data_IF_333557681680
#
_entry.id   IF_333557681680
#
_cell.length_a   1.000
_cell.length_b   1.000
_cell.length_c   1.000
_cell.angle_alpha   90.00
_cell.angle_beta   90.00
_cell.angle_gamma   90.00
#
_symmetry.space_group_name_H-M   'P 1'
#
loop_
_entity.id
_entity.type
_entity.pdbx_description
1 polymer ?
#
# COMPACT_ATOMS: atom_id res chain seq x y z
N UNK A 1 -19.92 34.34 -44.03
CA UNK A 1 -19.23 32.94 -44.63
C UNK A 1 -17.91 33.34 -43.19
N UNK A 2 -17.40 34.28 -43.64
CA UNK A 2 -16.25 34.31 -42.07
C UNK A 2 -16.64 34.46 -40.61
N UNK A 3 -17.85 34.73 -40.18
CA UNK A 3 -18.38 34.14 -38.59
C UNK A 3 -18.86 33.23 -38.43
N UNK A 4 -19.44 32.31 -39.53
CA UNK A 4 -19.45 31.15 -39.57
C UNK A 4 -18.25 30.34 -39.62
N UNK A 5 -17.22 30.60 -39.98
CA UNK A 5 -15.59 29.58 -39.86
C UNK A 5 -15.26 30.33 -38.36
N UNK A 6 -15.38 30.96 -37.79
CA UNK A 6 -14.79 32.02 -35.89
C UNK A 6 -15.60 31.15 -35.64
N UNK A 7 -17.21 30.66 -35.48
CA UNK A 7 -17.63 30.47 -34.36
C UNK A 7 -17.22 28.79 -34.95
N UNK A 8 -17.13 28.59 -35.98
CA UNK A 8 -16.75 27.35 -35.82
C UNK A 8 -15.47 26.60 -35.29
N UNK A 9 -14.71 27.60 -35.40
CA UNK A 9 -12.92 27.36 -35.07
C UNK A 9 -12.92 27.43 -33.16
N UNK A 10 -13.62 27.72 -32.67
CA UNK A 10 -14.19 28.66 -31.33
C UNK A 10 -15.08 27.44 -30.85
N UNK A 11 -15.98 27.21 -31.58
CA UNK A 11 -16.29 25.29 -30.60
C UNK A 11 -15.59 24.56 -31.02
N UNK A 12 -14.62 24.18 -32.59
CA UNK A 12 -13.78 23.23 -32.15
C UNK A 12 -12.46 23.06 -31.15
N UNK A 13 -12.14 24.61 -30.93
CA UNK A 13 -10.96 24.86 -29.51
C UNK A 13 -11.86 24.00 -28.20
N UNK A 14 -13.04 24.70 -28.28
CA UNK A 14 -13.60 24.72 -26.79
C UNK A 14 -13.77 22.83 -26.67
N UNK A 15 -14.42 22.23 -27.97
CA UNK A 15 -13.97 20.89 -27.62
C UNK A 15 -12.86 20.32 -27.32
N UNK A 16 -11.56 20.58 -27.87
CA UNK A 16 -10.47 20.31 -27.31
C UNK A 16 -10.37 20.22 -25.95
N UNK A 17 -10.28 21.59 -25.61
CA UNK A 17 -10.09 21.56 -24.05
C UNK A 17 -10.86 20.85 -23.58
N UNK A 18 -11.88 20.53 -23.75
CA UNK A 18 -13.22 19.98 -22.70
C UNK A 18 -12.31 18.42 -22.88
N UNK A 19 -11.79 17.89 -24.35
CA UNK A 19 -11.28 16.72 -24.62
C UNK A 19 -9.99 16.02 -23.31
N UNK A 20 -9.84 17.45 -23.04
CA UNK A 20 -7.91 16.94 -23.02
C UNK A 20 -8.35 17.47 -21.17
N UNK A 21 -8.66 18.27 -20.71
CA UNK A 21 -9.04 18.26 -19.26
C UNK A 21 -9.78 16.80 -18.82
N UNK A 22 -10.88 16.63 -19.34
CA UNK A 22 -11.43 15.28 -19.51
C UNK A 22 -10.54 13.80 -19.27
N UNK A 23 -9.82 14.18 -20.28
CA UNK A 23 -8.95 13.49 -20.17
C UNK A 23 -7.67 12.87 -18.99
N UNK A 24 -7.21 14.46 -18.54
CA UNK A 24 -6.32 14.37 -17.33
C UNK A 24 -7.28 13.97 -15.73
N UNK A 25 -8.47 13.82 -15.91
CA UNK A 25 -9.25 14.10 -14.79
C UNK A 25 -9.40 12.62 -14.72
N UNK A 26 -9.36 12.18 -15.72
CA UNK A 26 -9.97 10.57 -15.67
C UNK A 26 -8.33 9.94 -15.24
N UNK A 27 -7.05 10.11 -15.61
CA UNK A 27 -6.04 10.12 -15.53
C UNK A 27 -5.78 10.15 -13.65
N UNK A 28 -6.28 11.28 -13.52
CA UNK A 28 -6.13 11.88 -11.92
C UNK A 28 -7.01 10.46 -10.85
N UNK A 29 -8.14 10.04 -11.80
CA UNK A 29 -9.10 9.09 -10.65
C UNK A 29 -8.45 7.74 -11.29
N UNK A 30 -7.51 7.36 -11.88
CA UNK A 30 -7.08 5.93 -12.19
C UNK A 30 -6.02 5.83 -11.12
N UNK A 31 -5.24 7.10 -10.77
CA UNK A 31 -4.06 6.84 -10.02
C UNK A 31 -4.81 7.01 -8.44
N UNK A 32 -5.51 7.27 -8.36
CA UNK A 32 -6.26 7.48 -6.98
C UNK A 32 -6.95 6.30 -6.51
N UNK A 33 -7.59 5.44 -7.72
CA UNK A 33 -8.52 4.77 -7.43
C UNK A 33 -7.02 2.80 -7.16
N UNK A 34 -5.83 3.40 -8.40
CA UNK A 34 -4.40 2.03 -8.25
C UNK A 34 -4.33 2.22 -6.74
N UNK A 35 -4.01 3.61 -6.10
CA UNK A 35 -4.07 3.96 -4.85
C UNK A 35 -4.58 3.77 -4.10
N UNK A 36 -5.78 3.35 -3.96
CA UNK A 36 -6.80 2.77 -2.73
C UNK A 36 -6.52 1.26 -2.98
N UNK A 37 -6.40 0.53 -4.06
CA UNK A 37 -6.40 -0.67 -3.77
C UNK A 37 -5.18 -1.23 -3.21
N UNK A 38 -4.38 -0.64 -4.05
CA UNK A 38 -2.50 -0.75 -2.76
C UNK A 38 -2.83 -0.65 -1.17
N UNK A 39 -3.54 0.37 -0.94
CA UNK A 39 -4.26 0.81 0.77
C UNK A 39 -4.88 -0.31 1.16
N UNK A 40 -6.04 -0.33 0.85
CA UNK A 40 -6.58 -2.17 1.01
C UNK A 40 -5.79 -3.26 1.17
N UNK A 41 -4.67 -3.54 0.38
CA UNK A 41 -3.71 -4.87 0.63
C UNK A 41 -2.86 -4.23 1.88
N UNK A 42 -2.12 -3.20 1.85
CA UNK A 42 -1.40 -3.13 2.81
C UNK A 42 -2.23 -3.10 4.09
N UNK A 43 -3.46 -2.37 4.45
CA UNK A 43 -4.23 -2.57 5.76
C UNK A 43 -4.50 -3.92 6.04
N UNK A 44 -4.96 -4.76 4.56
CA UNK A 44 -5.17 -6.29 5.27
C UNK A 44 -4.00 -7.02 6.04
N UNK A 45 -2.62 -6.47 5.10
CA UNK A 45 -1.19 -7.48 5.57
C UNK A 45 -1.22 -6.82 7.05
N UNK A 46 -1.33 -5.55 7.55
CA UNK A 46 -1.11 -5.00 8.99
C UNK A 46 -2.30 -5.34 9.96
N UNK A 47 -3.18 -5.79 9.59
CA UNK A 47 -4.21 -6.24 10.62
C UNK A 47 -4.01 -8.30 10.28
N UNK A 48 -3.47 -8.79 9.79
CA UNK A 48 -2.78 -10.24 9.64
C UNK A 48 -1.96 -10.14 10.83
N UNK A 49 -1.15 -9.37 10.90
CA UNK A 49 0.13 -9.51 11.67
C UNK A 49 0.49 -9.84 13.17
N UNK A 50 -1.21 -9.15 13.81
CA UNK A 50 -1.27 -9.40 15.25
C UNK A 50 -1.11 -10.90 15.66
N UNK A 51 -2.15 -11.35 14.80
CA UNK A 51 -2.48 -13.13 14.43
C UNK A 51 -1.32 -13.90 14.23
N UNK A 52 -0.25 -13.53 13.41
CA UNK A 52 0.71 -13.95 13.18
C UNK A 52 2.03 -13.97 14.61
N UNK A 53 1.95 -12.26 15.08
CA UNK A 53 2.54 -12.48 16.33
C UNK A 53 2.09 -13.28 17.20
N UNK A 54 0.71 -13.45 17.23
CA UNK A 54 0.01 -14.52 18.33
C UNK A 54 0.36 -15.94 18.22
N UNK A 55 0.65 -16.51 16.88
CA UNK A 55 0.70 -17.87 16.54
C UNK A 55 2.16 -17.95 17.15
N UNK A 56 3.26 -16.94 16.72
CA UNK A 56 4.67 -17.24 16.99
C UNK A 56 4.87 -17.02 18.07
N UNK A 57 4.77 -16.41 18.79
CA UNK A 57 4.92 -16.52 20.19
C UNK A 57 4.51 -17.76 21.01
N UNK A 58 2.95 -18.20 20.74
CA UNK A 58 2.85 -19.56 20.83
C UNK A 58 3.98 -20.91 21.07
N UNK A 59 5.25 -20.76 19.80
CA UNK A 59 5.79 -21.62 19.92
C UNK A 59 7.21 -20.79 19.95
N UNK A 60 7.95 -19.86 19.90
CA UNK A 60 8.99 -19.23 20.31
C UNK A 60 8.87 -17.76 21.51
N UNK A 61 8.24 -18.17 22.42
CA UNK A 61 8.29 -17.39 24.01
C UNK A 61 9.44 -16.68 24.25
N UNK A 62 10.83 -17.13 23.86
CA UNK A 62 12.12 -16.76 23.81
C UNK A 62 12.60 -15.61 22.94
N UNK A 63 11.61 -15.01 22.02
CA UNK A 63 12.00 -14.21 21.01
C UNK A 63 11.26 -12.88 21.33
N UNK A 64 11.15 -12.48 22.04
CA UNK A 64 10.21 -11.36 22.65
C UNK A 64 10.46 -9.93 21.13
N UNK A 65 11.91 -9.74 22.13
CA UNK A 65 13.01 -8.77 21.28
C UNK A 65 12.16 -9.16 19.40
N UNK A 66 12.41 -9.79 19.34
CA UNK A 66 12.17 -10.09 17.61
C UNK A 66 10.68 -9.64 17.27
N UNK A 67 9.97 -10.34 18.33
CA UNK A 67 8.48 -10.02 17.92
C UNK A 67 8.01 -8.23 17.97
N UNK A 68 8.55 -7.59 19.34
CA UNK A 68 8.08 -6.33 19.50
C UNK A 68 9.14 -5.60 18.45
N UNK A 69 10.12 -6.01 17.64
CA UNK A 69 10.50 -5.13 16.19
C UNK A 69 9.48 -5.49 15.51
N UNK A 70 8.46 -6.35 15.08
CA UNK A 70 7.47 -6.65 13.96
C UNK A 70 6.26 -5.74 14.32
N UNK A 71 6.15 -5.61 15.78
CA UNK A 71 4.53 -5.37 16.30
C UNK A 71 4.74 -2.89 16.21
N UNK A 72 6.25 -2.86 16.79
CA UNK A 72 6.77 -2.04 16.51
C UNK A 72 6.83 -1.01 14.43
N UNK A 73 7.53 -1.88 13.98
CA UNK A 73 7.78 -1.57 12.16
C UNK A 73 5.80 -1.74 12.14
N UNK A 74 5.12 -2.55 12.40
CA UNK A 74 3.32 -2.66 12.07
C UNK A 74 2.61 -1.10 12.26
N UNK A 75 2.70 -0.68 13.77
CA UNK A 75 2.55 0.85 14.31
C UNK A 75 3.27 1.81 13.37
N UNK A 76 4.61 1.68 12.91
CA UNK A 76 4.93 3.01 12.19
C UNK A 76 4.58 2.38 10.45
N UNK A 77 4.08 1.46 10.14
CA UNK A 77 3.62 1.25 8.78
C UNK A 77 1.99 1.42 8.97
N UNK A 78 1.12 1.64 9.78
CA UNK A 78 0.07 2.23 10.18
C UNK A 78 -0.44 3.57 10.06
N UNK A 79 0.42 3.96 10.98
CA UNK A 79 0.39 5.44 11.51
C UNK A 79 1.35 6.73 10.21
N UNK A 80 1.82 5.62 9.18
CA UNK A 80 2.21 6.34 8.10
C UNK A 80 1.49 6.99 7.10
N UNK A 81 0.82 8.34 6.72
CA UNK A 81 0.78 9.19 5.80
C UNK A 81 1.40 9.24 4.51
N UNK A 82 0.55 9.36 3.62
CA UNK A 82 1.16 9.83 1.69
C UNK A 82 1.94 8.61 1.47
N UNK A 83 1.67 8.12 0.43
CA UNK A 83 2.32 7.06 -0.39
C UNK A 83 4.01 6.90 -0.36
N UNK A 84 4.85 8.26 -0.27
CA UNK A 84 6.39 7.72 0.38
C UNK A 84 6.71 7.32 1.84
N UNK A 85 5.51 7.54 2.62
CA UNK A 85 5.83 7.35 4.11
C UNK A 85 5.45 6.14 4.00
N UNK A 86 4.37 6.02 3.52
CA UNK A 86 3.81 4.40 3.10
C UNK A 86 5.17 3.62 2.46
N UNK A 87 5.35 3.67 1.79
CA UNK A 87 6.52 2.41 1.11
C UNK A 87 7.76 2.66 1.81
N UNK A 88 8.14 3.34 2.52
CA UNK A 88 9.70 3.60 3.52
C UNK A 88 9.03 2.24 5.02
N UNK A 89 7.95 2.62 5.10
CA UNK A 89 7.28 1.86 6.82
C UNK A 89 6.83 0.35 6.17
N UNK A 90 6.53 0.14 5.35
CA UNK A 90 6.32 -1.33 4.47
C UNK A 90 7.65 -1.83 4.17
N UNK A 91 8.85 -0.97 3.76
CA UNK A 91 9.96 -1.95 3.30
C UNK A 91 10.29 -2.15 4.79
N UNK A 92 10.60 -1.38 6.42
CA UNK A 92 11.19 -1.80 7.52
C UNK A 92 10.22 -2.56 8.21
N UNK A 93 8.79 -2.94 7.49
CA UNK A 93 7.69 -4.24 8.50
C UNK A 93 8.35 -5.18 7.08
N UNK A 94 8.52 -4.83 6.41
CA UNK A 94 9.02 -6.33 5.14
C UNK A 94 10.59 -6.69 6.17
N UNK A 95 11.21 -6.02 6.50
CA UNK A 95 12.63 -6.44 6.38
C UNK A 95 11.94 -7.23 8.33
N UNK A 96 11.50 -6.70 9.02
CA UNK A 96 11.13 -7.50 10.35
C UNK A 96 10.17 -8.61 10.30
N UNK A 97 9.61 -8.60 9.11
CA UNK A 97 8.95 -9.99 9.04
C UNK A 97 9.60 -11.03 8.33
N UNK A 98 10.57 -10.60 7.55
CA UNK A 98 12.08 -11.79 7.16
C UNK A 98 13.04 -12.52 8.28
N UNK A 99 12.93 -11.36 9.74
CA UNK A 99 13.62 -12.24 10.82
C UNK A 99 12.73 -13.50 11.49
N UNK A 100 11.06 -12.95 11.51
CA UNK A 100 10.10 -14.17 11.80
C UNK A 100 10.24 -15.12 10.97
N UNK A 101 10.41 -15.01 9.60
CA UNK A 101 10.93 -16.24 8.51
C UNK A 101 11.93 -17.13 9.10
N UNK A 102 13.01 -15.85 9.29
CA UNK A 102 14.66 -16.88 10.14
C UNK A 102 13.88 -17.74 10.74
N UNK A 103 13.26 -16.85 12.20
CA UNK A 103 12.92 -18.15 12.98
C UNK A 103 11.60 -19.03 12.92
N UNK A 104 11.01 -19.10 12.00
CA UNK A 104 10.05 -20.82 11.55
C UNK A 104 11.47 -21.52 10.87
N UNK A 105 12.48 -21.27 10.60
CA UNK A 105 13.34 -22.29 10.10
C UNK A 105 14.25 -22.84 11.13
N UNK A 106 14.36 -21.73 12.33
CA UNK A 106 15.30 -22.24 13.43
C UNK A 106 14.25 -23.28 14.29
N UNK A 107 13.13 -22.94 13.98
CA UNK A 107 11.96 -23.59 14.85
C UNK A 107 10.91 -24.83 14.05
N UNK A 108 11.17 -25.60 13.42
CA UNK A 108 10.42 -26.61 12.70
C UNK A 108 9.12 -26.68 13.17
N UNK A 109 8.69 -27.05 14.44
CA UNK A 109 7.37 -26.66 14.79
C UNK A 109 6.49 -25.57 14.56
N UNK A 110 7.14 -24.36 14.02
CA UNK A 110 6.05 -23.44 13.44
C UNK A 110 5.99 -23.62 12.02
N UNK A 111 6.86 -24.30 11.13
CA UNK A 111 6.78 -24.72 9.99
C UNK A 111 5.72 -25.78 9.74
N UNK A 112 5.65 -26.79 11.00
CA UNK A 112 4.70 -27.75 10.80
C UNK A 112 3.24 -27.61 11.11
N UNK A 113 2.87 -25.99 11.21
CA UNK A 113 1.32 -25.78 11.50
C UNK A 113 0.86 -25.12 10.72
N UNK A 114 1.29 -25.06 9.01
CA UNK A 114 0.58 -24.83 7.73
C UNK A 114 -0.93 -25.08 7.22
#
# INVERSE_FOLDING_TARGET
MTLLIILTMMVLLALFVAAQYNGLVRMRNGADNSWAHIDVQLNRRNDLIPNLVETVKGYAAHEQETLNAVVQARNAAVAADGVAAQAETDNLLTGALRQVFALAEAYPDLKANE
#
